data_IF_511000585048
#
_entry.id   IF_511000585048
#
_cell.length_a   1.000
_cell.length_b   1.000
_cell.length_c   1.000
_cell.angle_alpha   90.00
_cell.angle_beta   90.00
_cell.angle_gamma   90.00
#
_symmetry.space_group_name_H-M   'P 1'
#
loop_
_entity.id
_entity.type
_entity.pdbx_description
1 polymer ?
#
# COMPACT_ATOMS: atom_id res chain seq x y z
N UNK A 1 28.46 9.85 -2.51
CA UNK A 1 28.13 9.30 -0.95
C UNK A 1 28.11 8.41 -1.39
N UNK A 2 28.01 6.95 -0.85
CA UNK A 2 28.11 6.00 -1.01
C UNK A 2 26.61 5.30 -0.95
N UNK A 3 26.03 4.55 -2.05
CA UNK A 3 24.39 4.20 -2.09
C UNK A 3 24.27 3.36 -1.16
N UNK A 4 23.19 3.93 -0.62
CA UNK A 4 22.46 2.92 0.78
C UNK A 4 22.01 1.26 -0.60
N UNK A 5 22.80 0.45 0.19
CA UNK A 5 22.17 -1.04 -0.65
C UNK A 5 20.95 -1.11 0.54
N UNK A 6 19.76 -1.60 -0.70
CA UNK A 6 18.54 -2.43 0.52
C UNK A 6 18.95 -3.76 -0.28
N UNK A 7 18.65 -4.80 0.85
CA UNK A 7 19.08 -6.04 0.54
C UNK A 7 17.32 -6.87 0.57
N UNK A 8 17.14 -7.77 -0.43
CA UNK A 8 15.26 -7.94 0.23
C UNK A 8 15.82 -9.06 0.84
N UNK A 9 14.12 -9.07 1.67
CA UNK A 9 14.13 -9.70 3.01
C UNK A 9 13.25 -11.06 2.51
N UNK A 10 13.57 -12.29 2.66
CA UNK A 10 12.97 -13.28 2.91
C UNK A 10 12.10 -13.77 4.22
N UNK A 11 10.89 -13.14 3.62
CA UNK A 11 9.59 -13.62 4.74
C UNK A 11 9.09 -15.15 4.67
N UNK A 12 9.03 -16.00 4.01
CA UNK A 12 8.88 -17.35 3.54
C UNK A 12 9.87 -17.90 2.87
N UNK A 13 9.97 -19.30 2.47
CA UNK A 13 10.09 -19.97 1.41
C UNK A 13 10.17 -19.35 -0.40
N UNK A 14 8.59 -19.13 -0.34
CA UNK A 14 8.31 -18.41 -1.28
C UNK A 14 7.66 -17.16 -1.57
N UNK A 15 8.11 -16.19 -0.57
CA UNK A 15 7.89 -15.05 -0.27
C UNK A 15 8.75 -14.15 0.07
N UNK A 16 8.89 -12.88 -0.57
CA UNK A 16 10.28 -11.87 0.01
C UNK A 16 9.55 -10.53 -0.38
N UNK A 17 10.29 -9.80 0.80
CA UNK A 17 10.03 -8.36 0.43
C UNK A 17 11.20 -7.48 -0.90
N UNK A 18 11.18 -6.53 -1.33
CA UNK A 18 11.97 -5.96 -2.19
C UNK A 18 11.62 -4.67 -1.68
N UNK A 19 12.62 -3.63 -2.97
CA UNK A 19 12.09 -2.52 -2.42
C UNK A 19 12.74 -1.81 -1.45
N UNK A 20 12.18 -0.70 -0.57
CA UNK A 20 12.60 -0.11 0.75
C UNK A 20 11.65 -0.52 1.91
N UNK A 21 11.99 -0.90 2.81
CA UNK A 21 10.74 -0.43 4.18
C UNK A 21 9.70 0.66 3.88
N UNK A 22 9.98 1.71 3.77
CA UNK A 22 8.75 2.89 3.93
C UNK A 22 8.27 2.70 1.93
N UNK A 23 8.52 1.71 0.95
CA UNK A 23 8.06 1.73 -0.28
C UNK A 23 8.16 0.39 -0.69
N UNK A 24 8.04 -0.50 -0.05
CA UNK A 24 7.91 -2.14 -0.49
C UNK A 24 7.21 -2.91 -1.78
N UNK A 25 7.71 -4.11 -2.43
CA UNK A 25 6.95 -4.40 -3.50
C UNK A 25 7.37 -6.08 -2.73
N UNK A 26 6.51 -6.91 -2.89
CA UNK A 26 6.55 -8.68 -2.27
C UNK A 26 6.63 -8.98 -3.60
N UNK A 27 7.52 -9.95 -3.82
CA UNK A 27 7.27 -11.30 -4.83
C UNK A 27 7.39 -13.00 -3.83
N UNK A 28 6.03 -12.96 -5.01
CA UNK A 28 5.76 -14.86 -4.46
C UNK A 28 6.13 -15.42 -5.77
N UNK A 29 6.85 -16.85 -5.08
CA UNK A 29 7.50 -17.91 -5.86
C UNK A 29 6.70 -19.01 -5.92
N UNK A 30 6.03 -19.24 -7.64
CA UNK A 30 5.85 -21.23 -7.44
C UNK A 30 6.65 -21.51 -8.51
N UNK A 31 5.55 -22.20 -9.59
CA UNK A 31 6.83 -22.09 -10.87
C UNK A 31 6.73 -21.22 -11.16
N UNK A 32 5.72 -20.19 -11.48
CA UNK A 32 5.65 -18.77 -11.89
C UNK A 32 5.69 -17.80 -10.86
N UNK A 33 6.44 -16.74 -11.22
CA UNK A 33 6.51 -15.67 -9.96
C UNK A 33 5.43 -14.41 -9.90
N UNK A 34 4.92 -13.88 -8.77
CA UNK A 34 4.36 -12.36 -9.46
C UNK A 34 4.74 -11.51 -8.07
N UNK A 35 5.24 -10.11 -8.89
CA UNK A 35 5.08 -8.92 -7.91
C UNK A 35 3.42 -8.80 -7.47
N UNK A 36 3.86 -8.00 -6.16
CA UNK A 36 2.50 -7.23 -5.61
C UNK A 36 3.32 -5.96 -5.02
N UNK A 37 2.43 -5.05 -4.85
CA UNK A 37 2.79 -3.52 -5.32
C UNK A 37 3.89 -3.18 -6.25
N UNK A 38 3.52 -2.48 -6.69
CA UNK A 38 4.41 -1.95 -7.31
C UNK A 38 5.91 -0.70 -7.01
N UNK A 39 5.33 -0.55 -5.65
CA UNK A 39 6.55 0.68 -4.97
C UNK A 39 6.45 2.38 -5.67
N UNK A 40 7.42 2.87 -5.80
CA UNK A 40 7.64 4.07 -6.47
C UNK A 40 8.20 3.75 -7.30
N UNK A 41 8.37 5.03 -7.94
CA UNK A 41 9.39 4.63 -9.20
C UNK A 41 10.98 4.95 -9.17
N UNK A 42 11.43 5.28 -8.16
CA UNK A 42 12.41 5.59 -7.00
C UNK A 42 12.98 4.52 -6.49
N UNK A 43 11.89 3.22 -6.55
CA UNK A 43 12.35 2.05 -6.26
C UNK A 43 12.66 1.07 -7.33
N UNK A 44 12.26 1.28 -8.66
CA UNK A 44 12.39 0.52 -9.78
C UNK A 44 13.94 -0.29 -10.03
N UNK A 45 14.83 0.29 -10.00
CA UNK A 45 16.12 -0.22 -10.10
C UNK A 45 16.02 -1.00 -9.22
N UNK A 46 16.28 -0.55 -7.55
CA UNK A 46 16.34 -1.54 -6.58
C UNK A 46 15.63 -2.96 -6.37
N UNK A 47 14.48 -2.60 -6.71
CA UNK A 47 13.53 -4.06 -7.21
C UNK A 47 13.96 -5.01 -8.61
N UNK A 48 14.76 -4.36 -9.34
CA UNK A 48 15.11 -4.96 -10.22
C UNK A 48 16.82 -5.48 -10.13
N UNK A 49 17.48 -5.25 -8.85
CA UNK A 49 18.61 -5.32 -8.47
C UNK A 49 18.53 -6.64 -7.68
N UNK A 50 17.67 -6.71 -6.73
CA UNK A 50 17.29 -7.66 -5.83
C UNK A 50 16.55 -8.82 -6.23
N UNK A 51 15.66 -8.81 -7.31
CA UNK A 51 14.96 -9.95 -8.33
C UNK A 51 16.17 -10.71 -8.97
N UNK A 52 17.22 -9.94 -9.81
CA UNK A 52 18.49 -10.57 -10.11
C UNK A 52 19.56 -10.94 -9.24
N UNK A 53 19.57 -10.20 -7.92
CA UNK A 53 20.23 -10.88 -6.33
C UNK A 53 19.55 -12.05 -6.30
N UNK A 54 18.50 -12.65 -5.83
CA UNK A 54 17.44 -13.94 -5.92
C UNK A 54 18.09 -14.76 -6.85
N UNK A 55 18.83 -14.48 -8.12
CA UNK A 55 18.80 -15.43 -9.34
C UNK A 55 17.68 -15.92 -9.97
N UNK A 56 16.34 -14.69 -9.44
CA UNK A 56 15.53 -15.29 -10.45
C UNK A 56 14.87 -14.57 -11.83
N UNK A 57 14.98 -15.12 -12.98
CA UNK A 57 14.20 -15.04 -14.31
C UNK A 57 13.74 -14.18 -14.60
N UNK A 58 13.12 -13.10 -15.05
CA UNK A 58 12.33 -12.32 -15.35
C UNK A 58 11.51 -13.07 -15.97
N UNK A 59 11.55 -13.92 -16.54
CA UNK A 59 10.48 -14.55 -17.70
C UNK A 59 9.39 -15.37 -17.08
N UNK A 60 9.51 -15.38 -15.59
CA UNK A 60 9.14 -16.34 -14.50
C UNK A 60 7.92 -15.34 -14.15
N UNK A 61 8.30 -14.22 -13.86
CA UNK A 61 7.76 -12.91 -13.01
C UNK A 61 6.41 -12.89 -14.68
N UNK A 62 5.14 -13.25 -14.31
CA UNK A 62 3.91 -13.43 -14.93
C UNK A 62 3.29 -12.00 -15.01
N UNK A 63 3.12 -12.06 -13.14
CA UNK A 63 1.96 -10.81 -12.86
C UNK A 63 2.57 -9.49 -12.10
N UNK A 64 2.26 -8.37 -12.22
CA UNK A 64 2.32 -7.41 -11.35
C UNK A 64 0.85 -6.91 -10.90
N UNK A 65 0.42 -7.32 -9.45
CA UNK A 65 -1.06 -7.35 -8.93
C UNK A 65 -0.75 -5.96 -7.99
N UNK A 66 -0.87 -4.80 -8.23
CA UNK A 66 -1.65 -3.79 -7.77
C UNK A 66 -2.71 -4.53 -7.00
N UNK A 67 -2.65 -3.64 -5.16
CA UNK A 67 -3.43 -2.82 -4.75
C UNK A 67 -4.17 -2.36 -4.68
N UNK A 68 -4.27 -1.07 -5.14
CA UNK A 68 -4.87 0.15 -5.15
C UNK A 68 -3.77 1.28 -6.24
N UNK A 69 -4.38 2.31 -6.43
CA UNK A 69 -3.45 3.36 -7.56
C UNK A 69 -2.92 4.53 -6.92
N UNK A 70 -2.48 4.32 -5.67
CA UNK A 70 -1.70 5.58 -4.92
C UNK A 70 -0.27 5.51 -5.60
N UNK A 71 0.24 6.55 -6.26
CA UNK A 71 1.36 6.73 -6.79
C UNK A 71 2.43 5.96 -6.07
N UNK A 72 2.62 5.18 -4.95
CA UNK A 72 3.60 4.97 -4.50
C UNK A 72 3.39 3.46 -3.89
N UNK A 73 2.69 2.86 -4.55
CA UNK A 73 2.16 1.75 -5.10
C UNK A 73 2.48 1.37 -6.36
N UNK A 74 2.25 2.08 -7.38
CA UNK A 74 2.21 1.85 -9.13
C UNK A 74 3.46 2.55 -9.73
N UNK A 75 4.07 3.68 -9.27
CA UNK A 75 5.47 4.43 -9.57
C UNK A 75 6.20 3.74 -10.27
N UNK A 76 6.95 2.58 -10.07
CA UNK A 76 7.59 1.41 -10.54
C UNK A 76 7.40 0.87 -11.75
N UNK A 77 5.20 0.62 -11.91
CA UNK A 77 5.36 -0.48 -12.68
C UNK A 77 5.39 0.00 -14.33
N UNK A 78 5.57 1.42 -14.80
CA UNK A 78 5.65 1.68 -16.28
C UNK A 78 7.49 1.43 -16.38
N UNK A 79 8.03 1.35 -15.50
CA UNK A 79 9.75 0.97 -15.63
C UNK A 79 9.51 -0.31 -16.00
N UNK A 80 8.94 -1.10 -14.95
CA UNK A 80 9.06 -2.79 -14.97
C UNK A 80 8.50 -3.43 -16.54
N UNK A 81 7.22 -2.56 -16.79
CA UNK A 81 6.54 -2.91 -17.95
C UNK A 81 7.39 -2.46 -19.00
N UNK A 82 8.07 -1.52 -19.36
CA UNK A 82 8.99 -0.84 -20.66
C UNK A 82 10.29 -2.08 -20.49
N UNK A 83 10.66 -2.72 -19.07
CA UNK A 83 11.96 -3.31 -19.07
C UNK A 83 11.25 -4.71 -19.63
N UNK A 84 10.36 -5.40 -18.78
CA UNK A 84 10.04 -6.62 -19.21
C UNK A 84 8.23 -6.29 -19.90
N UNK A 85 8.21 -6.71 -21.39
CA UNK A 85 7.28 -6.43 -21.60
C UNK A 85 6.32 -7.24 -21.64
N UNK A 86 6.82 -8.40 -21.45
CA UNK A 86 5.52 -9.61 -21.09
C UNK A 86 5.00 -9.58 -19.59
N UNK A 87 5.47 -9.05 -18.90
CA UNK A 87 4.81 -8.75 -17.50
C UNK A 87 3.65 -7.89 -17.27
N UNK A 88 2.30 -8.98 -17.04
CA UNK A 88 0.84 -8.39 -16.70
C UNK A 88 0.65 -7.64 -15.79
N UNK A 89 0.06 -6.49 -16.23
CA UNK A 89 -0.65 -5.89 -15.01
C UNK A 89 -2.22 -6.27 -14.51
N UNK A 90 -1.93 -6.95 -13.13
CA UNK A 90 -3.19 -7.55 -12.54
C UNK A 90 -3.82 -6.16 -11.25
N UNK A 91 -5.04 -5.87 -11.24
CA UNK A 91 -5.66 -5.04 -10.91
C UNK A 91 -7.23 -4.82 -10.79
N UNK A 92 -7.63 -4.14 -9.34
CA UNK A 92 -9.64 -4.54 -9.28
C UNK A 92 -10.01 -3.84 -10.49
N UNK A 93 -11.18 -3.82 -10.18
CA UNK A 93 -11.80 -3.17 -11.50
C UNK A 93 -12.21 -2.06 -11.48
N UNK A 94 -12.00 -1.01 -10.42
CA UNK A 94 -12.05 0.24 -9.97
C UNK A 94 -10.92 0.76 -10.41
N UNK A 95 -10.07 -0.25 -9.90
CA UNK A 95 -8.50 0.17 -10.18
C UNK A 95 -8.19 0.52 -11.98
N UNK A 96 -8.53 -0.57 -12.25
CA UNK A 96 -8.72 -1.10 -13.96
C UNK A 96 -9.35 0.83 -14.61
N UNK A 97 -10.59 0.81 -14.34
CA UNK A 97 -11.02 2.61 -14.57
C UNK A 97 -10.30 3.49 -14.54
N UNK A 98 -9.98 3.66 -12.97
CA UNK A 98 -8.94 4.99 -12.88
C UNK A 98 -7.40 4.94 -13.74
N UNK A 99 -6.99 4.18 -13.66
CA UNK A 99 -5.70 4.31 -14.32
C UNK A 99 -5.81 4.26 -16.18
N UNK A 100 -7.25 4.53 -16.79
CA UNK A 100 -7.45 5.04 -18.07
C UNK A 100 -7.65 6.68 -18.11
N UNK A 101 -7.27 7.18 -17.04
CA UNK A 101 -7.71 8.96 -17.06
C UNK A 101 -6.48 9.11 -16.71
N UNK A 102 -6.10 9.99 -18.09
CA UNK A 102 -5.12 10.98 -18.39
C UNK A 102 -4.63 11.97 -17.50
N UNK A 103 -5.73 12.59 -17.12
CA UNK A 103 -5.75 13.28 -15.62
C UNK A 103 -4.80 12.74 -14.70
N UNK A 104 -5.90 11.63 -13.71
CA UNK A 104 -5.10 11.03 -12.94
C UNK A 104 -3.61 10.36 -13.07
N UNK A 105 -3.04 9.95 -14.29
CA UNK A 105 -1.82 9.61 -14.42
C UNK A 105 -0.55 10.76 -14.23
N UNK A 106 -1.39 12.03 -14.94
CA UNK A 106 -0.21 12.86 -14.43
C UNK A 106 -0.44 13.63 -13.25
N UNK A 107 -1.33 13.17 -12.61
CA UNK A 107 -1.05 13.42 -11.05
C UNK A 107 -0.15 12.46 -10.24
N UNK A 108 -0.40 11.56 -10.48
CA UNK A 108 0.23 10.13 -9.88
C UNK A 108 1.75 10.50 -10.62
N UNK A 109 2.10 10.73 -11.86
CA UNK A 109 3.53 10.93 -12.13
C UNK A 109 4.43 11.96 -11.61
N UNK A 110 3.49 13.06 -11.05
CA UNK A 110 3.97 14.48 -10.46
C UNK A 110 3.84 14.42 -9.09
N UNK A 111 3.60 13.23 -7.98
CA UNK A 111 3.27 12.99 -6.70
C UNK A 111 4.64 11.63 -6.78
N UNK A 112 4.69 10.94 -7.60
CA UNK A 112 6.26 9.95 -7.47
C UNK A 112 7.21 10.37 -7.78
N UNK A 113 7.43 11.39 -8.77
CA UNK A 113 7.80 12.33 -8.84
C UNK A 113 8.81 13.31 -7.66
N UNK A 114 7.84 13.45 -6.71
CA UNK A 114 8.26 14.42 -5.49
C UNK A 114 8.59 13.03 -4.25
N UNK A 115 8.01 11.88 -4.57
CA UNK A 115 8.52 10.94 -3.13
C UNK A 115 9.64 10.84 -3.89
N UNK A 116 10.29 10.46 -4.93
CA UNK A 116 11.43 10.33 -5.28
C UNK A 116 12.79 11.42 -5.08
N UNK A 117 12.12 12.25 -4.79
CA UNK A 117 13.22 14.00 -4.74
C UNK A 117 13.08 13.53 -2.71
N UNK A 118 12.30 13.30 -2.11
CA UNK A 118 12.15 12.98 -1.23
C UNK A 118 13.20 11.56 -0.34
N UNK A 119 13.05 10.49 -1.15
CA UNK A 119 14.07 9.70 -1.34
C UNK A 119 15.56 10.08 -1.59
N UNK A 120 15.89 10.47 -2.47
CA UNK A 120 17.19 11.36 -3.19
C UNK A 120 17.73 12.73 -1.77
N UNK A 121 17.15 12.73 -1.30
CA UNK A 121 17.50 14.28 -0.14
C UNK A 121 17.62 13.35 1.04
N UNK A 122 16.62 11.72 1.37
CA UNK A 122 17.23 11.08 2.70
C UNK A 122 18.47 10.33 2.23
N UNK A 123 19.19 10.58 0.98
CA UNK A 123 20.52 9.30 0.85
C UNK A 123 19.62 7.81 0.30
N UNK A 124 18.29 7.45 0.41
CA UNK A 124 17.67 6.53 0.04
C UNK A 124 18.02 5.79 -1.24
N UNK A 125 18.12 6.79 -2.04
CA UNK A 125 18.54 6.66 -3.81
C UNK A 125 19.45 7.63 -3.85
N UNK A 126 20.42 7.56 -5.12
CA UNK A 126 21.74 8.02 -5.89
C UNK A 126 20.66 9.42 -6.85
N UNK A 127 19.87 8.48 -8.02
CA UNK A 127 19.10 9.54 -8.99
C UNK A 127 17.81 9.52 -8.81
N UNK A 128 17.20 9.87 -9.72
CA UNK A 128 15.84 10.04 -10.19
C UNK A 128 15.78 8.58 -11.08
N UNK A 129 14.84 8.13 -10.87
CA UNK A 129 14.38 7.22 -11.98
C UNK A 129 14.48 7.74 -13.20
N UNK A 130 14.57 6.99 -14.44
CA UNK A 130 14.41 7.52 -15.99
C UNK A 130 13.20 8.04 -16.21
N UNK A 131 13.18 9.29 -16.89
CA UNK A 131 12.19 9.44 -17.73
C UNK A 131 11.27 8.69 -18.54
N UNK A 132 10.21 8.44 -18.61
CA UNK A 132 9.25 7.40 -19.20
C UNK A 132 8.59 8.78 -20.22
N UNK A 133 9.09 8.89 -21.70
CA UNK A 133 7.82 9.43 -22.28
C UNK A 133 6.57 9.33 -22.69
N UNK A 134 6.02 7.80 -22.12
CA UNK A 134 4.65 7.18 -21.87
C UNK A 134 4.64 6.80 -20.71
N UNK A 135 3.77 7.26 -20.01
CA UNK A 135 4.12 6.94 -18.27
C UNK A 135 2.27 6.53 -18.44
N UNK A 136 2.66 4.93 -19.03
CA UNK A 136 0.96 4.57 -19.57
C UNK A 136 0.84 3.14 -18.43
N UNK A 137 -0.28 2.87 -18.37
CA UNK A 137 -0.65 1.60 -16.92
C UNK A 137 -2.26 1.63 -18.17
N UNK A 138 -1.84 -0.10 -18.52
CA UNK A 138 -2.71 -0.77 -19.32
C UNK A 138 -3.04 -1.84 -18.55
N UNK A 139 -4.19 -2.38 -17.53
CA UNK A 139 -4.38 -3.13 -16.91
C UNK A 139 -4.63 -4.93 -17.74
N UNK A 140 -4.20 -5.55 -17.82
CA UNK A 140 -3.80 -6.65 -18.73
C UNK A 140 -5.09 -8.29 -17.92
N UNK A 141 -5.06 -7.56 -16.97
CA UNK A 141 -6.16 -8.61 -15.87
C UNK A 141 -7.02 -8.21 -14.53
N UNK A 142 -7.99 -7.47 -15.46
CA UNK A 142 -8.88 -7.51 -14.19
C UNK A 142 -9.22 -8.54 -12.98
N UNK A 143 -9.38 -8.06 -11.51
CA UNK A 143 -9.55 -8.66 -10.56
C UNK A 143 -10.86 -8.50 -9.80
N UNK A 144 -11.43 -9.52 -9.40
CA UNK A 144 -12.98 -9.43 -8.84
C UNK A 144 -12.59 -10.37 -7.57
N UNK A 145 -13.39 -9.96 -6.39
CA UNK A 145 -13.63 -10.83 -5.04
C UNK A 145 -13.87 -12.31 -5.57
N UNK A 146 -12.76 -13.31 -4.88
CA UNK A 146 -12.94 -14.56 -4.78
C UNK A 146 -11.80 -15.11 -5.92
N UNK A 147 -11.26 -14.30 -6.94
CA UNK A 147 -10.36 -14.67 -8.33
C UNK A 147 -8.96 -15.01 -7.85
N UNK A 148 -8.48 -16.11 -8.37
CA UNK A 148 -7.29 -16.41 -8.07
C UNK A 148 -6.56 -16.35 -8.69
N UNK A 149 -5.16 -15.88 -8.37
CA UNK A 149 -3.70 -15.58 -9.27
C UNK A 149 -3.07 -17.44 -9.02
N UNK A 150 -3.12 -18.20 -9.58
CA UNK A 150 -2.23 -19.50 -9.47
C UNK A 150 -0.85 -19.28 -10.43
N UNK A 151 0.13 -19.47 -9.01
CA UNK A 151 1.75 -19.48 -9.11
C UNK A 151 2.06 -21.08 -9.64
N UNK A 152 1.67 -22.03 -9.43
CA UNK A 152 2.22 -23.41 -9.57
C UNK A 152 2.93 -23.97 -8.09
N UNK A 153 3.43 -24.78 -7.73
CA UNK A 153 3.78 -25.40 -6.85
C UNK A 153 2.73 -25.39 -5.53
N UNK A 154 1.41 -25.37 -5.84
CA UNK A 154 0.63 -25.11 -4.84
C UNK A 154 0.72 -23.62 -4.51
N UNK A 155 1.18 -22.68 -5.03
CA UNK A 155 1.14 -21.54 -4.46
C UNK A 155 0.07 -20.69 -5.24
N UNK A 156 -1.18 -20.03 -4.56
CA UNK A 156 -2.21 -19.30 -5.18
C UNK A 156 -2.77 -18.01 -4.26
N UNK A 157 -2.76 -16.73 -4.64
CA UNK A 157 -3.31 -15.74 -4.09
C UNK A 157 -5.05 -15.37 -4.34
N UNK A 158 -5.40 -15.38 -3.60
CA UNK A 158 -7.11 -15.27 -3.83
C UNK A 158 -7.21 -13.61 -3.36
N UNK A 159 -7.92 -13.27 -4.10
CA UNK A 159 -8.29 -11.62 -4.51
C UNK A 159 -9.53 -11.39 -3.23
N UNK A 160 -9.53 -10.19 -2.67
CA UNK A 160 -10.29 -9.77 -1.42
C UNK A 160 -10.64 -8.25 -1.76
N UNK A 161 -12.07 -7.73 -1.91
CA UNK A 161 -12.25 -5.78 -2.14
C UNK A 161 -12.47 -5.89 -0.72
N UNK A 162 -11.20 -4.87 -0.24
CA UNK A 162 -11.00 -4.04 1.05
C UNK A 162 -11.15 -2.59 0.59
N UNK A 163 -11.93 -2.12 0.54
CA UNK A 163 -11.88 -0.58 -0.20
C UNK A 163 -12.41 0.53 1.28
N UNK A 164 -12.09 1.60 0.99
CA UNK A 164 -11.85 2.55 2.53
C UNK A 164 -10.64 2.98 2.50
N UNK A 165 -9.58 2.80 2.17
CA UNK A 165 -8.32 3.71 2.21
C UNK A 165 -8.65 4.21 0.88
N UNK A 166 -9.00 3.46 -0.20
CA UNK A 166 -9.47 3.50 -1.23
C UNK A 166 -10.29 2.68 -2.25
N UNK A 167 -11.37 3.47 -2.84
CA UNK A 167 -12.31 2.52 -3.46
C UNK A 167 -11.92 1.71 -4.15
N UNK A 168 -10.89 1.57 -4.73
CA UNK A 168 -10.14 0.58 -5.79
C UNK A 168 -9.70 -0.55 -4.73
N UNK A 169 -9.31 -0.36 -3.61
CA UNK A 169 -8.08 -1.23 -2.84
C UNK A 169 -8.41 -2.44 -2.75
N UNK A 170 -7.61 -3.64 -3.14
CA UNK A 170 -7.53 -4.84 -3.05
C UNK A 170 -6.30 -5.45 -1.70
N UNK A 171 -7.01 -6.71 -1.66
CA UNK A 171 -5.69 -7.81 -0.58
C UNK A 171 -5.50 -8.49 -1.16
N UNK A 172 -4.82 -9.50 -0.97
CA UNK A 172 -4.56 -11.02 -1.57
C UNK A 172 -4.10 -11.90 -0.13
N UNK A 173 -4.79 -12.70 -0.16
CA UNK A 173 -4.32 -13.93 0.54
C UNK A 173 -3.91 -15.03 0.12
N UNK A 174 -2.79 -15.54 0.39
CA UNK A 174 -1.81 -17.31 0.08
C UNK A 174 -2.14 -18.38 1.59
N UNK A 175 -3.49 -19.28 1.70
CA UNK A 175 -3.42 -20.05 2.20
C UNK A 175 -2.17 -21.07 2.77
N UNK A 176 -1.62 -21.39 1.74
CA UNK A 176 -0.25 -23.07 2.24
C UNK A 176 0.52 -21.94 2.95
N UNK A 177 1.29 -20.85 2.48
CA UNK A 177 2.19 -20.16 3.88
C UNK A 177 1.20 -19.09 4.42
N UNK A 178 -0.18 -19.04 4.56
CA UNK A 178 -0.47 -18.33 5.30
C UNK A 178 -0.22 -17.20 5.18
N UNK A 179 -0.08 -16.45 3.96
CA UNK A 179 0.53 -14.98 4.05
C UNK A 179 -0.82 -13.98 3.54
N UNK A 180 -0.86 -13.05 4.42
CA UNK A 180 -2.02 -11.73 3.69
C UNK A 180 -0.85 -10.55 3.09
N UNK A 181 -1.24 -10.10 2.31
CA UNK A 181 -0.52 -9.07 1.88
C UNK A 181 -1.95 -8.00 1.41
N UNK A 182 -1.91 -7.36 2.82
CA UNK A 182 -3.27 -6.38 3.24
C UNK A 182 -3.10 -4.89 2.70
N UNK A 183 -1.87 -4.35 2.12
CA UNK A 183 -1.88 -3.40 1.49
C UNK A 183 -2.18 -2.60 2.22
N UNK A 184 -2.87 -1.20 2.45
CA UNK A 184 -3.37 -0.22 3.08
C UNK A 184 -4.35 -0.32 3.59
N UNK A 185 -5.11 -1.23 4.55
CA UNK A 185 -6.70 -1.73 4.51
C UNK A 185 -6.20 -0.95 5.75
N UNK A 186 -5.51 -1.26 6.53
CA UNK A 186 -5.32 -1.22 8.06
C UNK A 186 -4.95 0.24 8.82
N UNK A 187 -4.55 1.29 7.47
CA UNK A 187 -3.25 2.28 7.64
C UNK A 187 -1.94 1.66 7.82
N UNK A 188 -1.65 3.39 8.21
CA UNK A 188 0.23 3.36 8.27
C UNK A 188 0.51 2.68 9.85
N UNK A 189 1.13 2.15 9.57
CA UNK A 189 1.88 1.54 10.98
C UNK A 189 3.19 1.43 11.29
N UNK A 190 3.80 2.20 12.27
CA UNK A 190 4.54 2.60 12.61
C UNK A 190 5.52 1.49 13.66
N UNK A 191 6.20 0.31 13.74
CA UNK A 191 6.63 -0.63 14.60
C UNK A 191 7.44 -0.20 15.78
N UNK A 192 8.49 0.91 15.71
CA UNK A 192 9.44 1.01 16.51
C UNK A 192 8.54 1.80 17.81
N UNK A 193 7.31 2.45 16.84
CA UNK A 193 6.18 3.23 17.92
C UNK A 193 5.31 2.53 18.52
N UNK A 194 4.98 1.55 17.85
CA UNK A 194 3.64 0.90 18.27
C UNK A 194 2.19 1.38 17.63
N UNK A 195 2.59 2.33 16.89
CA UNK A 195 1.38 3.22 16.19
C UNK A 195 1.05 3.18 15.30
N UNK A 196 -0.43 3.22 15.02
CA UNK A 196 -1.37 3.23 13.84
C UNK A 196 -1.48 5.02 13.25
N UNK A 197 -1.20 5.26 12.34
CA UNK A 197 -2.19 5.85 11.94
C UNK A 197 -3.34 5.72 10.31
N UNK A 198 -4.21 5.41 11.24
CA UNK A 198 -5.77 5.35 10.37
C UNK A 198 -5.50 6.47 9.02
N UNK A 199 -6.05 5.37 7.90
CA UNK A 199 -6.02 6.52 6.67
C UNK A 199 -7.27 5.97 6.06
N UNK A 200 -8.06 5.90 6.39
CA UNK A 200 -9.99 5.92 5.53
C UNK A 200 -10.44 7.33 5.12
N UNK A 201 -8.95 7.06 3.79
CA UNK A 201 -9.24 8.58 2.90
C UNK A 201 -10.62 8.81 2.18
N UNK A 202 -11.42 7.23 1.46
CA UNK A 202 -12.58 6.96 1.18
C UNK A 202 -13.73 6.79 1.86
N UNK A 203 -13.61 5.87 2.83
CA UNK A 203 -14.65 5.77 3.42
C UNK A 203 -14.49 4.96 4.99
N UNK A 204 -15.11 5.62 6.19
CA UNK A 204 -13.91 5.11 7.45
C UNK A 204 -15.24 3.86 7.22
N UNK A 205 -16.77 3.68 7.19
CA UNK A 205 -17.22 2.16 7.30
C UNK A 205 -16.81 1.36 6.44
N UNK A 206 -16.23 1.61 5.18
CA UNK A 206 -15.36 0.48 4.27
C UNK A 206 -14.38 0.44 4.41
N UNK A 207 -13.64 1.10 5.57
CA UNK A 207 -12.49 0.42 5.93
C UNK A 207 -12.41 -0.24 6.98
N UNK A 208 -13.55 0.18 7.89
CA UNK A 208 -13.73 -0.92 9.05
C UNK A 208 -13.95 -2.29 8.59
N UNK A 209 -15.15 -2.02 7.71
CA UNK A 209 -15.63 -3.84 7.07
C UNK A 209 -14.41 -4.04 6.77
N UNK A 210 -13.38 -2.92 5.82
CA UNK A 210 -12.39 -4.10 5.35
C UNK A 210 -11.36 -5.04 6.68
N UNK A 211 -11.15 -4.28 6.88
CA UNK A 211 -10.16 -4.95 8.46
C UNK A 211 -10.80 -5.90 8.87
N UNK A 212 -12.52 -6.15 9.29
CA UNK A 212 -12.97 -6.90 10.17
C UNK A 212 -12.81 -8.16 9.38
N UNK A 213 -13.32 -7.88 7.70
CA UNK A 213 -12.75 -8.99 6.73
C UNK A 213 -11.06 -9.81 6.86
N UNK A 214 -10.58 -9.56 6.55
CA UNK A 214 -9.05 -9.29 6.57
C UNK A 214 -8.97 -9.88 8.14
N UNK A 215 -9.72 -9.97 8.90
CA UNK A 215 -9.28 -10.43 10.26
C UNK A 215 -9.63 -12.09 10.10
N UNK A 216 -10.94 -12.56 9.52
CA UNK A 216 -11.23 -13.75 9.84
C UNK A 216 -10.48 -14.57 8.55
N UNK A 217 -9.61 -14.18 7.97
CA UNK A 217 -9.07 -14.68 6.54
C UNK A 217 -8.26 -15.48 7.66
N UNK A 218 -7.62 -17.19 6.87
CA UNK A 218 -6.56 -18.02 7.83
C UNK A 218 -5.21 -17.32 7.01
N UNK A 219 -4.65 -16.51 8.08
CA UNK A 219 -3.05 -16.08 7.50
C UNK A 219 -2.68 -16.15 8.94
N UNK A 220 -1.69 -15.97 8.92
CA UNK A 220 -0.42 -15.96 10.03
C UNK A 220 0.55 -14.98 10.11
N UNK A 221 0.76 -14.08 9.01
CA UNK A 221 1.58 -13.21 8.64
C UNK A 221 0.71 -12.02 8.30
N UNK A 222 1.04 -10.94 8.03
CA UNK A 222 0.44 -9.45 7.14
C UNK A 222 1.54 -9.09 6.15
N UNK A 223 1.90 -8.89 5.06
CA UNK A 223 2.36 -7.93 4.23
C UNK A 223 1.85 -6.43 4.31
N UNK A 224 2.55 -5.36 4.53
CA UNK A 224 1.99 -4.38 4.80
C UNK A 224 2.60 -3.11 3.37
N UNK A 225 2.07 -2.37 3.00
CA UNK A 225 2.15 -1.56 1.90
C UNK A 225 3.66 -0.54 2.24
N UNK A 226 3.87 -0.39 3.70
CA UNK A 226 4.73 0.51 4.43
C UNK A 226 5.36 -0.51 5.46
N UNK A 227 6.57 -0.29 5.83
CA UNK A 227 7.56 -0.04 7.29
C UNK A 227 7.92 -1.74 7.63
N UNK A 228 6.74 -2.75 7.28
CA UNK A 228 6.85 -3.71 8.10
C UNK A 228 5.62 -5.09 7.19
N UNK A 229 6.37 -6.78 7.70
CA UNK A 229 5.62 -7.56 7.89
C UNK A 229 5.51 -7.72 9.45
N UNK A 230 3.97 -8.38 9.58
CA UNK A 230 3.35 -8.50 10.77
C UNK A 230 3.40 -10.12 10.90
N UNK A 231 4.21 -10.52 11.96
CA UNK A 231 4.25 -12.33 11.65
C UNK A 231 3.65 -12.41 13.16
N UNK A 232 3.13 -13.66 13.74
CA UNK A 232 2.96 -14.33 14.67
C UNK A 232 1.90 -13.58 15.62
N UNK A 233 1.34 -12.67 15.36
CA UNK A 233 0.43 -11.62 16.03
C UNK A 233 -0.61 -11.33 15.20
N UNK A 234 -0.87 -11.27 14.01
CA UNK A 234 -2.11 -11.03 13.19
C UNK A 234 -3.30 -10.39 14.02
N UNK A 235 -3.91 -11.31 14.75
CA UNK A 235 -4.97 -11.39 15.54
C UNK A 235 -4.84 -9.56 16.20
N UNK A 236 -4.10 -9.84 16.78
CA UNK A 236 -3.74 -8.63 17.88
C UNK A 236 -3.66 -7.29 17.06
N UNK A 237 -2.47 -7.63 15.83
CA UNK A 237 -2.73 -6.40 14.83
C UNK A 237 -3.83 -5.86 14.13
N UNK A 238 -4.75 -6.65 13.90
CA UNK A 238 -6.35 -6.29 13.53
C UNK A 238 -6.90 -5.20 14.65
N UNK A 239 -7.05 -5.87 15.96
CA UNK A 239 -7.43 -5.28 17.43
C UNK A 239 -6.81 -3.96 17.33
N UNK A 240 -5.36 -3.99 17.30
CA UNK A 240 -5.01 -2.79 17.62
C UNK A 240 -5.19 -1.77 16.32
N UNK A 241 -5.30 -2.27 15.03
CA UNK A 241 -5.77 -1.09 13.95
C UNK A 241 -6.82 -0.77 13.93
N UNK A 242 -8.17 -1.24 14.35
CA UNK A 242 -9.59 -0.93 14.39
C UNK A 242 -9.58 -0.19 15.78
N UNK A 243 -8.90 -0.05 17.25
CA UNK A 243 -8.82 0.18 17.72
C UNK A 243 -8.32 2.13 17.85
N UNK A 244 -6.92 1.96 16.87
CA UNK A 244 -6.40 3.10 16.36
C UNK A 244 -7.82 3.97 15.49
N UNK A 245 -8.19 3.65 14.67
CA UNK A 245 -9.30 3.80 14.05
C UNK A 245 -10.68 4.32 14.89
N UNK A 246 -10.80 3.22 15.78
CA UNK A 246 -11.77 4.46 16.59
C UNK A 246 -11.29 5.30 17.52
N UNK A 247 -10.21 5.72 18.19
CA UNK A 247 -9.59 6.16 18.88
C UNK A 247 -9.77 7.82 17.63
N UNK A 248 -8.85 7.49 17.32
CA UNK A 248 -8.86 8.61 16.15
C UNK A 248 -9.79 9.42 15.77
N UNK A 249 -10.93 8.73 15.29
CA UNK A 249 -12.39 8.92 15.10
C UNK A 249 -12.89 9.55 15.78
N UNK A 250 -12.82 9.41 17.32
CA UNK A 250 -14.08 9.63 18.38
C UNK A 250 -13.24 11.01 18.58
N UNK A 251 -11.72 11.36 18.64
CA UNK A 251 -11.28 12.36 18.85
C UNK A 251 -11.25 13.68 17.84
N UNK A 252 -11.39 13.11 16.65
CA UNK A 252 -12.05 14.18 15.81
C UNK A 252 -13.42 15.13 16.07
N UNK A 253 -14.29 13.70 16.42
CA UNK A 253 -15.57 14.04 16.46
C UNK A 253 -15.93 14.58 18.02
N UNK A 254 -14.78 14.08 18.99
CA UNK A 254 -14.80 15.28 20.45
C UNK A 254 -14.68 16.86 20.44
N UNK A 255 -13.37 16.64 19.93
CA UNK A 255 -12.76 18.30 19.56
C UNK A 255 -13.54 18.95 18.42
N UNK A 256 -14.48 18.67 17.26
CA UNK A 256 -15.56 19.29 16.68
C UNK A 256 -16.59 19.65 17.59
N UNK A 257 -17.04 18.52 18.37
CA UNK A 257 -18.56 19.00 19.51
C UNK A 257 -17.99 19.85 20.52
N UNK A 258 -16.96 20.45 20.71
CA UNK A 258 -16.68 21.46 21.83
C UNK A 258 -16.21 22.28 20.91
N UNK A 259 -16.17 22.80 19.61
CA UNK A 259 -16.67 24.02 18.96
C UNK A 259 -14.83 24.29 18.24
N UNK A 260 -13.87 23.58 18.41
CA UNK A 260 -12.28 23.70 18.10
C UNK A 260 -12.47 23.68 16.47
N UNK A 261 -11.94 24.87 16.32
CA UNK A 261 -11.33 25.16 15.13
C UNK A 261 -11.24 23.68 13.89
N UNK A 262 -11.92 23.38 12.43
CA UNK A 262 -11.59 22.48 12.13
C UNK A 262 -10.06 22.51 11.15
N UNK A 263 -9.61 23.53 10.88
CA UNK A 263 -8.63 23.98 10.33
C UNK A 263 -7.12 24.02 11.17
N UNK A 264 -7.71 24.04 12.34
CA UNK A 264 -6.22 24.09 13.39
C UNK A 264 -6.37 22.42 14.16
N UNK A 265 -7.57 21.41 13.90
CA UNK A 265 -7.28 20.45 14.10
C UNK A 265 -6.46 19.34 13.08
N UNK A 266 -6.94 19.74 12.07
CA UNK A 266 -6.28 19.19 10.59
C UNK A 266 -4.84 19.60 10.80
N UNK A 267 -4.17 20.50 11.09
CA UNK A 267 -2.69 21.53 11.19
C UNK A 267 -2.05 20.51 12.45
N UNK A 268 -2.59 20.26 13.45
CA UNK A 268 -2.39 19.30 14.59
C UNK A 268 -2.25 17.68 14.23
N UNK A 269 -2.97 17.60 13.64
CA UNK A 269 -2.76 15.86 13.50
C UNK A 269 -2.10 15.71 11.91
N UNK A 270 -1.35 16.68 10.82
CA UNK A 270 -0.52 16.60 9.59
C UNK A 270 0.85 16.70 10.65
N UNK A 271 0.69 17.80 11.91
CA UNK A 271 2.38 17.49 12.42
C UNK A 271 2.14 16.57 13.07
N UNK A 272 1.27 16.16 13.48
CA UNK A 272 1.69 14.51 14.14
C UNK A 272 1.69 13.28 13.35
N UNK A 273 1.30 13.75 12.07
CA UNK A 273 1.50 12.22 10.90
C UNK A 273 3.05 12.57 10.53
N UNK A 274 3.07 13.31 10.28
CA UNK A 274 4.65 14.18 9.63
C UNK A 274 5.63 13.55 10.65
N UNK A 275 5.62 13.53 11.95
CA UNK A 275 6.21 13.29 13.50
C UNK A 275 6.20 11.52 13.18
N UNK A 276 5.69 10.98 12.64
CA UNK A 276 5.34 9.45 12.73
C UNK A 276 6.66 9.16 11.18
N UNK A 277 6.14 9.88 9.99
CA UNK A 277 6.76 9.42 8.55
C UNK A 277 7.29 10.80 8.21
N UNK A 278 8.06 10.88 7.19
CA UNK A 278 7.77 11.75 5.98
C UNK A 278 8.26 10.77 4.75
N UNK A 279 7.46 10.28 4.54
CA UNK A 279 7.55 9.58 3.45
C UNK A 279 6.73 11.12 2.23
N UNK A 280 5.68 11.79 2.45
CA UNK A 280 5.02 12.70 1.59
C UNK A 280 5.87 14.15 2.99
N UNK A 281 5.14 15.24 1.60
CA UNK A 281 5.70 16.48 1.85
C UNK A 281 4.43 16.77 2.97
N UNK A 282 4.42 17.65 3.50
CA UNK A 282 3.41 18.27 5.17
C UNK A 282 2.62 18.86 4.25
N UNK A 283 1.90 19.69 3.15
CA UNK A 283 1.16 20.29 2.54
C UNK A 283 -0.24 18.61 2.31
N UNK A 284 0.67 17.61 1.68
CA UNK A 284 -0.17 16.03 1.24
C UNK A 284 -0.25 15.95 2.43
N UNK A 285 0.55 15.80 3.62
CA UNK A 285 -0.45 15.16 5.09
C UNK A 285 -1.39 16.31 5.46
N UNK A 286 -1.31 17.20 5.75
CA UNK A 286 -2.58 18.27 5.78
C UNK A 286 -3.71 18.07 4.97
N UNK A 287 -3.65 18.09 4.02
CA UNK A 287 -4.45 17.51 2.74
C UNK A 287 -5.31 16.52 2.90
N UNK A 288 -4.56 15.41 3.45
CA UNK A 288 -5.19 14.05 3.81
C UNK A 288 -6.01 14.36 5.72
N UNK A 289 -5.23 14.85 6.23
CA UNK A 289 -5.83 15.55 7.44
C UNK A 289 -7.05 16.28 7.18
N UNK A 290 -7.29 17.01 6.74
CA UNK A 290 -8.56 17.54 6.32
C UNK A 290 -9.63 16.59 5.96
N UNK A 291 -9.64 15.61 4.96
CA UNK A 291 -10.19 14.68 4.04
C UNK A 291 -10.55 13.74 5.16
N UNK A 292 -10.10 12.93 6.39
CA UNK A 292 -10.42 12.66 7.39
C UNK A 292 -10.86 12.86 8.11
N UNK A 293 -10.56 14.03 8.38
CA UNK A 293 -11.80 15.29 9.81
C UNK A 293 -12.99 14.83 8.71
N UNK A 294 -13.13 15.40 7.79
CA UNK A 294 -14.46 15.56 6.42
C UNK A 294 -15.17 13.92 6.66
N UNK A 295 -14.44 13.03 6.50
CA UNK A 295 -14.94 11.66 6.27
C UNK A 295 -15.23 11.20 7.97
N UNK A 296 -14.88 11.62 8.73
CA UNK A 296 -15.08 11.52 10.52
C UNK A 296 -16.87 12.60 10.83
N UNK A 297 -16.45 13.38 10.01
CA UNK A 297 -18.15 14.10 10.27
C UNK A 297 -18.82 13.03 9.54
N UNK A 298 -18.99 13.06 8.26
CA UNK A 298 -19.66 12.32 7.69
C UNK A 298 -20.42 11.09 8.00
N UNK A 299 -19.50 10.22 8.80
CA UNK A 299 -20.30 8.82 9.32
C UNK A 299 -20.12 9.00 10.93
N UNK A 300 -20.73 10.52 11.45
CA UNK A 300 -20.61 10.39 12.97
C UNK A 300 -21.98 9.71 13.26
N UNK A 301 -21.64 9.51 14.51
CA UNK A 301 -23.18 7.76 15.28
C UNK A 301 -22.88 7.18 14.76
N UNK A 302 -21.68 6.05 13.60
CA UNK A 302 -22.17 4.75 13.41
C UNK A 302 -21.14 4.33 14.46
N UNK A 303 -21.19 3.99 16.07
CA UNK A 303 -20.46 3.12 16.94
C UNK A 303 -20.39 1.98 16.77
N UNK A 304 -21.12 1.24 16.04
CA UNK A 304 -21.12 -0.13 15.74
C UNK A 304 -20.12 -0.38 15.03
N UNK A 305 -18.99 0.65 13.83
CA UNK A 305 -17.84 0.50 13.32
C UNK A 305 -17.29 -0.68 13.83
N UNK A 306 -16.89 -0.53 14.86
CA UNK A 306 -15.41 -0.71 15.56
C UNK A 306 -14.86 -2.24 16.32
N UNK A 307 -16.07 -2.81 16.16
CA UNK A 307 -16.30 -4.55 16.84
C UNK A 307 -15.45 -4.82 15.89
N UNK A 308 -14.63 -6.02 16.12
CA UNK A 308 -13.67 -6.83 15.34
C UNK A 308 -14.32 -8.36 16.05
#
# INVERSE_FOLDING_TARGET
>A
MSKKRHESISITRSFYQLGTPSFPAYLSLGDNAMLIEGGTGATFAIIVEQIKELGIEPERIKYIALTHTHPDHIGAVPHLKRLWPHLKIAAGSVAAKLLKSQRMIKEFRETDRTISEIMINKGEIAELPPELENYIFEVDKVLEEGDRLELGSGIAWTVYHTPGHSPCHISLCEEKEGTLAIGDATGFYVPEKDVFWPNYFDSLEAYCNSIRKLSTLPAQRGALSHNAVVDGWLEGYFQKAIKATESYHLEMLERLGKGEDPEKIALEKAKWVNSLTDIQTFEVMYSLAKLMLARSQSEAGKEKLFTI
#
